data_IF_223438553820
#
_entry.id   IF_223438553820
#
_cell.length_a   1.000
_cell.length_b   1.000
_cell.length_c   1.000
_cell.angle_alpha   90.00
_cell.angle_beta   90.00
_cell.angle_gamma   90.00
#
_symmetry.space_group_name_H-M   'P 1'
#
loop_
_entity.id
_entity.type
_entity.pdbx_description
1 polymer ?
#
# COMPACT_ATOMS: atom_id res chain seq x y z
N UNK A 1 3.04 -11.91 20.02
CA UNK A 1 3.47 -10.70 19.58
C UNK A 1 3.45 -10.77 18.16
N UNK A 2 3.57 -9.86 17.24
CA UNK A 2 3.15 -9.72 15.56
C UNK A 2 3.84 -8.66 15.37
N UNK A 3 3.99 -8.26 14.13
CA UNK A 3 5.01 -7.60 13.46
C UNK A 3 4.00 -6.44 12.73
N UNK A 4 3.92 -5.54 13.23
CA UNK A 4 2.95 -4.24 12.77
C UNK A 4 3.74 -3.40 11.79
N UNK A 5 3.17 -3.18 11.01
CA UNK A 5 3.22 -1.94 10.11
C UNK A 5 1.89 -1.08 9.91
N UNK A 6 2.01 -0.19 8.98
CA UNK A 6 1.75 1.24 8.59
C UNK A 6 1.40 0.84 6.97
N UNK A 7 -0.31 1.30 6.61
CA UNK A 7 -0.47 0.84 5.24
C UNK A 7 -0.72 2.18 4.68
N UNK A 8 -0.76 2.41 3.42
CA UNK A 8 -1.08 4.13 2.51
C UNK A 8 -1.65 2.98 1.41
N UNK A 9 -2.43 3.49 1.13
CA UNK A 9 -3.18 2.68 -0.51
C UNK A 9 -3.09 3.79 -1.25
N UNK A 10 -3.29 4.09 -2.57
CA UNK A 10 -3.24 4.60 -3.51
C UNK A 10 -4.19 4.40 -4.50
N UNK A 11 -4.88 5.04 -5.71
CA UNK A 11 -5.44 4.23 -6.70
C UNK A 11 -5.06 5.84 -7.66
N UNK A 12 -5.05 4.79 -9.32
CA UNK A 12 -4.59 6.00 -10.24
C UNK A 12 -5.45 6.52 -10.70
N UNK A 13 -6.77 7.05 -10.50
CA UNK A 13 -7.69 7.63 -10.53
C UNK A 13 -7.72 8.81 -9.19
N UNK A 14 -8.17 10.21 -9.71
CA UNK A 14 -8.31 11.44 -9.35
C UNK A 14 -9.24 11.39 -8.19
N UNK A 15 -9.44 11.71 -7.25
CA UNK A 15 -10.59 11.67 -5.93
C UNK A 15 -12.11 11.97 -6.63
N UNK A 16 -11.92 13.52 -7.46
CA UNK A 16 -12.86 14.61 -7.67
C UNK A 16 -13.72 13.76 -7.99
N UNK A 17 -13.12 13.21 -9.45
CA UNK A 17 -14.17 12.26 -10.05
C UNK A 17 -14.47 11.66 -10.42
N UNK A 18 -14.23 10.49 -8.99
CA UNK A 18 -14.61 9.16 -8.68
C UNK A 18 -14.96 8.43 -7.40
N UNK A 19 -15.46 9.46 -6.53
CA UNK A 19 -15.81 9.92 -5.28
C UNK A 19 -16.14 8.37 -4.47
N UNK A 20 -17.49 7.44 -5.92
CA UNK A 20 -18.49 6.49 -5.92
C UNK A 20 -17.38 5.35 -5.63
N UNK A 21 -15.99 5.56 -7.02
CA UNK A 21 -15.12 4.09 -6.77
C UNK A 21 -13.98 4.11 -5.52
N UNK A 22 -13.66 5.08 -4.67
CA UNK A 22 -13.00 5.04 -3.44
C UNK A 22 -13.63 4.50 -2.84
N UNK A 23 -15.03 5.12 -2.44
CA UNK A 23 -15.73 4.33 -1.54
C UNK A 23 -15.80 2.90 -1.74
N UNK A 24 -16.11 2.66 -2.86
CA UNK A 24 -16.68 0.98 -3.21
C UNK A 24 -15.15 0.31 -2.64
N UNK A 25 -14.03 0.22 -3.52
CA UNK A 25 -12.79 -0.08 -3.17
C UNK A 25 -12.47 -0.10 -1.56
N UNK A 26 -11.98 0.89 -0.84
CA UNK A 26 -12.34 1.14 0.32
C UNK A 26 -13.21 0.04 1.21
N UNK A 27 -14.22 0.06 0.82
CA UNK A 27 -15.37 -1.11 1.22
C UNK A 27 -15.25 -2.74 0.85
N UNK A 28 -14.51 -3.07 -0.17
CA UNK A 28 -14.12 -4.12 -0.48
C UNK A 28 -12.69 -4.23 0.20
N UNK A 29 -11.58 -3.20 0.18
CA UNK A 29 -10.48 -3.81 1.38
C UNK A 29 -10.95 -4.09 2.52
N UNK A 30 -11.60 -3.52 3.23
CA UNK A 30 -12.40 -3.68 4.66
C UNK A 30 -13.05 -4.77 4.87
N UNK A 31 -13.76 -5.40 3.89
CA UNK A 31 -14.24 -7.16 3.64
C UNK A 31 -13.44 -7.63 3.50
N UNK A 32 -12.80 -7.90 2.39
CA UNK A 32 -11.65 -9.11 2.13
C UNK A 32 -10.77 -8.51 3.43
N UNK A 33 -9.75 -7.29 4.22
CA UNK A 33 -8.91 -7.57 4.98
C UNK A 33 -9.56 -8.05 6.63
N UNK A 34 -10.47 -7.43 6.72
CA UNK A 34 -11.43 -7.65 8.13
C UNK A 34 -10.65 -6.50 9.27
N UNK A 35 -10.00 -5.61 8.22
CA UNK A 35 -9.91 -3.87 8.85
C UNK A 35 -10.50 -3.06 8.47
N UNK A 36 -10.31 -1.98 9.57
CA UNK A 36 -11.45 -0.48 9.68
C UNK A 36 -10.20 0.42 9.00
N UNK A 37 -9.99 1.01 7.50
CA UNK A 37 -9.02 2.08 7.41
C UNK A 37 -9.80 3.71 8.16
N UNK A 38 -8.54 4.29 7.93
CA UNK A 38 -8.67 5.68 8.23
C UNK A 38 -9.04 5.78 6.70
N UNK A 39 -9.83 6.87 6.23
CA UNK A 39 -10.21 7.20 4.67
C UNK A 39 -11.04 8.37 4.82
N UNK A 40 -10.04 9.22 3.95
CA UNK A 40 -10.58 10.42 3.82
C UNK A 40 -10.64 11.40 2.70
N UNK A 41 -11.11 11.13 1.69
CA UNK A 41 -11.03 11.63 0.63
C UNK A 41 -10.24 10.62 -0.45
N UNK A 42 -8.72 11.49 -1.02
CA UNK A 42 -8.08 10.00 -1.47
C UNK A 42 -7.30 9.75 -0.28
N UNK A 43 -6.80 9.37 0.70
CA UNK A 43 -6.20 9.18 1.74
C UNK A 43 -7.18 8.16 2.12
N UNK A 44 -6.16 7.36 2.36
CA UNK A 44 -6.41 5.77 3.00
C UNK A 44 -5.41 5.28 3.41
N UNK A 45 -5.20 5.18 4.79
CA UNK A 45 -4.29 4.80 5.57
C UNK A 45 -4.85 3.58 6.38
N UNK A 46 -3.52 2.41 7.10
CA UNK A 46 -4.41 1.75 7.63
C UNK A 46 -2.50 1.41 8.58
N UNK A 47 -3.43 2.36 10.07
CA UNK A 47 -1.92 2.35 10.77
C UNK A 47 -1.90 0.91 11.88
N UNK A 48 -0.50 0.83 12.34
CA UNK A 48 0.01 -0.46 13.05
C UNK A 48 -0.68 -1.28 13.03
N UNK A 49 -0.92 -2.12 12.16
CA UNK A 49 -1.78 -3.61 12.05
C UNK A 49 -0.45 -4.43 11.50
N UNK A 50 -1.12 -5.86 12.20
CA UNK A 50 -0.58 -7.18 11.48
C UNK A 50 -1.60 -7.57 9.95
N UNK A 51 -1.30 -6.99 9.10
CA UNK A 51 -2.06 -7.46 7.94
C UNK A 51 -1.65 -8.16 6.89
N UNK A 52 -1.20 -9.20 7.45
CA UNK A 52 -0.44 -10.50 7.23
C UNK A 52 -0.80 -11.11 5.48
N UNK A 53 -2.19 -10.81 5.06
CA UNK A 53 -2.73 -11.13 3.96
C UNK A 53 -2.76 -10.20 3.10
N UNK A 54 -2.31 -9.60 3.27
CA UNK A 54 -1.99 -8.53 2.27
C UNK A 54 -2.03 -8.68 0.65
N UNK A 55 -1.28 -9.47 0.38
CA UNK A 55 -1.56 -9.81 -0.90
C UNK A 55 -2.56 -10.60 -1.11
N UNK A 56 -2.98 -11.44 -1.25
CA UNK A 56 -3.98 -12.62 -1.09
C UNK A 56 -5.08 -11.68 -0.89
N UNK A 57 -5.42 -10.75 0.17
CA UNK A 57 -7.01 -9.80 -0.10
C UNK A 57 -6.83 -8.85 -0.94
N UNK A 58 -5.90 -8.25 -1.40
CA UNK A 58 -5.62 -6.95 -2.28
C UNK A 58 -5.63 -7.66 -3.82
N UNK A 59 -5.06 -8.40 -3.89
CA UNK A 59 -5.33 -9.62 -5.36
C UNK A 59 -6.82 -9.64 -5.83
N UNK A 60 -7.72 -10.20 -4.55
CA UNK A 60 -9.12 -10.52 -4.68
C UNK A 60 -9.34 -8.97 -5.13
N UNK A 61 -9.53 -7.83 -4.20
CA UNK A 61 -9.93 -6.71 -4.48
C UNK A 61 -9.90 -5.94 -5.56
N UNK A 62 -8.28 -6.40 -6.04
CA UNK A 62 -7.79 -5.98 -7.55
C UNK A 62 -9.43 -6.17 -8.80
N UNK A 63 -9.54 -7.60 -8.82
CA UNK A 63 -10.33 -8.22 -9.88
C UNK A 63 -11.98 -7.49 -9.72
N UNK A 64 -12.11 -7.24 -8.75
CA UNK A 64 -13.15 -6.89 -8.89
C UNK A 64 -12.71 -5.10 -9.39
N UNK A 65 -11.95 -4.65 -9.68
CA UNK A 65 -11.81 -3.14 -10.48
C UNK A 65 -10.29 -3.42 -11.00
N UNK A 66 -10.69 -4.08 -12.40
CA UNK A 66 -9.73 -4.17 -13.15
C UNK A 66 -8.75 -3.62 -14.36
N UNK A 67 -9.46 -2.33 -14.37
CA UNK A 67 -9.02 -0.78 -14.66
C UNK A 67 -8.49 0.14 -13.92
N UNK A 68 -8.14 -0.66 -12.64
CA UNK A 68 -7.60 0.48 -11.41
C UNK A 68 -6.24 -0.56 -11.32
N UNK A 69 -5.51 0.54 -11.05
CA UNK A 69 -4.24 0.36 -10.65
C UNK A 69 -4.10 0.50 -8.74
N UNK A 70 -3.86 -0.41 -8.14
CA UNK A 70 -4.22 0.08 -6.56
C UNK A 70 -2.59 0.13 -6.24
N UNK A 71 -2.19 0.89 -5.53
CA UNK A 71 -0.91 0.89 -5.08
C UNK A 71 -0.76 0.65 -3.26
N UNK A 72 0.18 -0.01 -2.90
CA UNK A 72 -0.02 0.14 -1.06
C UNK A 72 1.35 -0.07 -0.56
N UNK A 73 1.25 1.16 0.25
CA UNK A 73 2.93 1.59 0.81
C UNK A 73 2.68 1.34 1.99
N UNK A 74 3.98 0.30 2.19
CA UNK A 74 4.11 -0.53 3.66
C UNK A 74 5.10 -0.16 4.13
N UNK A 75 5.33 0.61 5.87
CA UNK A 75 6.53 0.67 6.18
C UNK A 75 6.49 -0.21 7.64
N UNK A 76 7.45 -1.17 8.12
CA UNK A 76 7.80 -2.16 8.37
C UNK A 76 8.03 -1.17 10.20
N UNK A 77 8.03 -2.13 11.26
CA UNK A 77 8.82 -2.18 12.27
C UNK A 77 10.07 -1.49 12.33
N UNK A 78 10.80 -2.75 11.47
CA UNK A 78 12.49 -2.26 11.76
C UNK A 78 12.43 -1.58 10.42
N UNK A 79 13.89 -0.74 10.55
CA UNK A 79 14.61 0.41 9.80
C UNK A 79 14.71 -0.75 8.27
N UNK A 80 14.61 0.55 7.43
CA UNK A 80 14.42 -0.05 5.87
C UNK A 80 13.20 -1.11 4.87
N UNK A 81 12.84 -1.43 6.49
CA UNK A 81 11.48 -2.72 5.84
C UNK A 81 10.27 -1.82 5.10
N UNK A 82 10.57 -0.97 4.00
CA UNK A 82 9.51 -0.10 3.07
C UNK A 82 9.54 -1.49 1.66
N UNK A 83 8.24 -1.10 1.09
CA UNK A 83 7.75 -1.75 0.38
C UNK A 83 6.86 -1.07 -0.51
N UNK A 84 6.53 -1.28 -1.71
CA UNK A 84 5.42 -0.75 -2.77
C UNK A 84 4.91 -2.27 -3.20
N UNK A 85 3.58 -2.37 -3.18
CA UNK A 85 2.56 -3.57 -4.04
C UNK A 85 2.10 -2.97 -4.82
N UNK A 86 2.02 -3.65 -6.12
CA UNK A 86 1.34 -3.07 -7.22
C UNK A 86 0.04 -3.91 -7.64
N UNK A 87 -1.22 -3.44 -7.50
CA UNK A 87 -2.32 -4.61 -7.99
C UNK A 87 -2.91 -4.36 -8.91
N UNK A 88 -3.86 -5.06 -9.80
CA UNK A 88 -4.12 -4.63 -11.14
C UNK A 88 -4.68 -6.12 -11.47
N UNK A 89 -6.35 -6.22 -11.39
CA UNK A 89 -6.67 -7.37 -12.21
C UNK A 89 -6.03 -8.73 -11.91
N UNK A 90 -6.20 -9.09 -10.24
CA UNK A 90 -5.84 -9.75 -9.93
C UNK A 90 -4.18 -10.03 -9.47
N UNK A 91 -3.48 -9.74 -10.33
CA UNK A 91 -1.43 -9.47 -10.76
C UNK A 91 -1.52 -8.60 -9.48
N UNK A 92 -0.31 -9.02 -8.80
CA UNK A 92 0.46 -8.34 -7.95
C UNK A 92 1.74 -8.18 -8.76
N UNK A 93 2.56 -7.02 -8.20
CA UNK A 93 4.17 -6.86 -8.44
C UNK A 93 4.74 -6.27 -6.99
N UNK A 94 5.95 -6.99 -6.36
CA UNK A 94 6.41 -6.42 -4.76
C UNK A 94 7.62 -5.64 -5.60
N UNK A 95 7.55 -4.67 -4.50
CA UNK A 95 9.02 -3.39 -4.70
C UNK A 95 9.45 -3.69 -3.62
N UNK A 96 10.33 -3.95 -3.29
CA UNK A 96 10.88 -3.78 -1.85
C UNK A 96 11.97 -2.53 -1.68
N UNK A 97 11.74 -1.73 -1.17
CA UNK A 97 13.24 -0.66 -0.95
C UNK A 97 14.60 -1.07 -1.03
N UNK A 98 15.03 -0.32 -2.08
CA UNK A 98 16.74 -0.64 -2.20
C UNK A 98 17.56 0.40 -1.10
N UNK A 99 18.10 -0.16 -0.30
CA UNK A 99 18.93 0.85 0.25
C UNK A 99 20.40 1.15 0.38
N UNK A 100 20.69 1.94 0.17
CA UNK A 100 22.42 2.07 -0.82
C UNK A 100 22.84 3.45 -0.12
N UNK A 101 24.06 3.16 0.47
CA UNK A 101 24.66 4.39 0.86
C UNK A 101 26.05 4.76 -0.29
N UNK A 102 26.46 6.01 -0.17
CA UNK A 102 27.67 6.07 -0.95
C UNK A 102 28.60 5.96 -0.67
N UNK A 103 29.90 4.90 -0.82
CA UNK A 103 31.14 4.97 -0.37
C UNK A 103 31.76 6.20 0.41
N UNK A 104 32.98 5.96 1.14
CA UNK A 104 32.98 7.03 1.75
C UNK A 104 33.86 7.73 0.65
N UNK A 105 34.30 8.96 0.60
CA UNK A 105 34.93 9.85 -0.57
C UNK A 105 35.17 11.23 -0.01
N UNK A 106 36.84 11.41 0.50
CA UNK A 106 37.39 12.21 0.74
C UNK A 106 36.86 13.61 0.53
N UNK A 107 36.83 13.58 -1.04
CA UNK A 107 36.48 14.56 -1.98
C UNK A 107 35.62 15.13 -1.24
N UNK A 108 34.25 14.57 -0.66
CA UNK A 108 32.85 15.06 -0.59
C UNK A 108 33.15 15.82 1.29
N UNK A 109 34.15 15.65 2.04
CA UNK A 109 34.64 16.44 3.33
C UNK A 109 34.28 17.70 2.92
N UNK A 110 33.51 18.18 3.51
CA UNK A 110 33.07 19.85 3.39
C UNK A 110 33.10 20.62 4.98
#
# INVERSE_FOLDING_TARGET
MGYFSTFTISIDKPYEDNEELYDDIVENIQTESGYEFDYQGEDIYLYDSKWYDLETDMKTVSEEFPDVLITVYRVGEENGDLAYYYFKNGKMQHAPAKVAFDDYDESKLV
#
